data_IF_781905425884
#
_entry.id   IF_781905425884
#
_cell.length_a   1.000
_cell.length_b   1.000
_cell.length_c   1.000
_cell.angle_alpha   90.00
_cell.angle_beta   90.00
_cell.angle_gamma   90.00
#
_symmetry.space_group_name_H-M   'P 1'
#
loop_
_entity.id
_entity.type
_entity.pdbx_description
1 polymer ?
#
# COMPACT_ATOMS: atom_id res chain seq x y z
N UNK A 1 -17.97 13.14 -0.94
CA UNK A 1 -16.97 11.80 -0.82
C UNK A 1 -16.42 11.06 -2.03
N UNK A 2 -15.11 11.19 -2.55
CA UNK A 2 -14.74 10.22 -3.31
C UNK A 2 -15.41 9.32 -3.02
N UNK A 3 -16.31 8.51 -3.60
CA UNK A 3 -16.84 7.34 -3.25
C UNK A 3 -16.16 5.82 -3.25
N UNK A 4 -15.21 5.61 -3.86
CA UNK A 4 -14.93 3.99 -4.52
C UNK A 4 -13.58 3.82 -4.19
N UNK A 5 -12.24 4.33 -4.04
CA UNK A 5 -10.81 4.39 -3.45
C UNK A 5 -11.13 3.47 -2.23
N UNK A 6 -11.16 2.27 -2.77
CA UNK A 6 -10.37 1.44 -1.22
C UNK A 6 -8.81 1.15 -0.99
N UNK A 7 -9.04 0.54 0.66
CA UNK A 7 -7.33 1.07 1.20
C UNK A 7 -7.06 -0.21 0.58
N UNK A 8 -6.91 -0.76 -0.11
CA UNK A 8 -6.32 -2.09 -1.22
C UNK A 8 -5.77 -1.15 -2.20
N UNK A 9 -6.74 -0.55 -3.11
CA UNK A 9 -6.24 0.49 -4.64
C UNK A 9 -5.10 1.36 -3.61
N UNK A 10 -5.55 2.13 -2.91
CA UNK A 10 -4.88 3.15 -2.08
C UNK A 10 -3.19 2.38 -1.58
N UNK A 11 -3.12 1.12 -1.28
CA UNK A 11 -2.16 0.64 -0.67
C UNK A 11 -1.18 0.26 -2.09
N UNK A 12 -1.68 0.06 -3.33
CA UNK A 12 -1.47 -0.34 -4.32
C UNK A 12 -0.77 1.16 -4.99
N UNK A 13 -1.26 1.98 -5.09
CA UNK A 13 -0.71 3.15 -5.14
C UNK A 13 0.26 3.54 -4.62
N UNK A 14 0.30 3.52 -3.27
CA UNK A 14 1.22 3.93 -2.60
C UNK A 14 2.49 3.46 -3.04
N UNK A 15 2.33 1.57 -2.82
CA UNK A 15 3.36 1.07 -3.30
C UNK A 15 4.04 1.32 -4.29
N UNK A 16 3.42 1.62 -6.12
CA UNK A 16 3.20 2.10 -7.07
C UNK A 16 4.30 3.36 -7.13
N UNK A 17 3.97 4.10 -6.07
CA UNK A 17 4.50 5.58 -6.27
C UNK A 17 5.77 5.16 -6.23
N UNK A 18 6.32 4.56 -5.78
CA UNK A 18 7.91 4.32 -4.55
C UNK A 18 7.66 5.49 -3.94
N UNK A 19 6.64 6.27 -3.38
CA UNK A 19 6.63 6.84 -1.78
C UNK A 19 6.95 6.27 -0.67
N UNK A 20 6.50 4.51 -0.57
CA UNK A 20 6.57 4.20 0.35
C UNK A 20 7.16 2.91 0.11
N UNK A 21 8.48 2.18 0.79
CA UNK A 21 9.44 1.01 0.41
C UNK A 21 9.25 -0.17 1.05
N UNK A 22 7.96 0.58 2.64
CA UNK A 22 7.62 -0.95 3.40
C UNK A 22 6.40 -0.80 3.67
N UNK A 23 5.57 -1.90 4.02
CA UNK A 23 4.71 -2.09 4.21
C UNK A 23 4.02 -1.64 5.79
N UNK A 24 4.95 -1.26 6.41
CA UNK A 24 4.85 0.09 7.35
C UNK A 24 4.54 1.24 7.00
N UNK A 25 5.28 1.52 6.26
CA UNK A 25 4.63 2.87 5.74
C UNK A 25 3.54 2.82 4.70
N UNK A 26 3.23 1.88 4.10
CA UNK A 26 1.80 2.08 3.57
C UNK A 26 0.75 2.00 4.84
N UNK A 27 0.61 1.18 5.44
CA UNK A 27 -0.26 1.14 6.99
C UNK A 27 -0.22 2.70 7.46
N UNK A 28 1.03 2.94 7.82
CA UNK A 28 1.00 4.51 8.57
C UNK A 28 -0.10 5.92 7.84
N UNK A 29 0.46 5.40 6.24
CA UNK A 29 -0.17 6.60 5.39
C UNK A 29 -2.02 6.34 5.13
N UNK A 30 -2.16 4.81 5.21
CA UNK A 30 -3.33 4.40 5.14
C UNK A 30 -3.97 4.96 6.41
N UNK A 31 -3.51 4.42 7.61
CA UNK A 31 -3.72 5.27 8.67
C UNK A 31 -4.50 6.73 8.61
N UNK A 32 -2.95 7.46 8.31
CA UNK A 32 -3.17 9.17 8.87
C UNK A 32 -3.96 9.40 7.42
N UNK A 33 -4.77 8.49 6.09
CA UNK A 33 -5.46 8.98 5.12
C UNK A 33 -7.02 8.06 5.59
N UNK A 34 -6.91 7.72 6.93
CA UNK A 34 -8.25 7.12 7.76
C UNK A 34 -8.84 6.22 7.40
N UNK A 35 -7.79 5.26 6.68
CA UNK A 35 -8.85 3.73 6.22
C UNK A 35 -8.21 3.04 7.07
N UNK A 36 -9.41 1.66 7.35
CA UNK A 36 -9.04 0.61 8.04
C UNK A 36 -7.87 -0.41 7.40
N UNK A 37 -7.17 -0.65 8.49
CA UNK A 37 -5.64 -1.55 8.14
C UNK A 37 -6.15 -2.91 7.92
N UNK A 38 -7.30 -3.78 8.92
CA UNK A 38 -8.07 -5.00 8.85
C UNK A 38 -8.15 -4.88 7.73
N UNK A 39 -8.27 -4.51 5.94
CA UNK A 39 -8.89 -5.01 4.88
C UNK A 39 -7.20 -5.12 4.16
N UNK A 40 -6.18 -4.73 5.04
CA UNK A 40 -4.75 -4.35 3.60
C UNK A 40 -4.17 -5.24 4.85
N UNK A 41 -4.18 -6.87 5.94
CA UNK A 41 -3.45 -7.57 6.44
C UNK A 41 -3.64 -9.20 5.71
N UNK A 42 -4.25 -9.16 4.87
CA UNK A 42 -4.11 -10.58 4.06
C UNK A 42 -2.65 -10.64 3.38
N UNK A 43 -2.42 -11.71 4.01
CA UNK A 43 -1.14 -12.24 3.79
C UNK A 43 -0.43 -12.24 2.56
N UNK A 44 -1.79 -12.69 1.70
CA UNK A 44 -0.94 -12.20 0.04
C UNK A 44 -1.10 -10.93 -0.39
N UNK A 45 -1.91 -10.60 -0.22
CA UNK A 45 -2.08 -8.99 -0.39
C UNK A 45 -0.39 -8.31 -0.09
N UNK A 46 -0.38 -8.33 1.31
CA UNK A 46 1.18 -8.04 2.30
C UNK A 46 2.07 -8.53 1.11
N UNK A 47 1.77 -9.30 0.73
CA UNK A 47 2.96 -10.09 -0.13
C UNK A 47 2.89 -9.66 -1.22
N UNK A 48 1.90 -9.48 -2.39
CA UNK A 48 2.25 -8.67 -3.32
C UNK A 48 2.31 -6.87 -3.54
N UNK A 49 1.87 -6.17 -2.26
CA UNK A 49 2.22 -4.98 -1.98
C UNK A 49 4.24 -5.03 -1.68
N UNK A 50 4.56 -6.00 -1.15
CA UNK A 50 6.11 -5.86 -0.79
C UNK A 50 6.88 -6.34 -2.29
N UNK A 51 6.45 -7.07 -3.11
CA UNK A 51 6.82 -7.04 -4.46
C UNK A 51 6.69 -6.14 -5.32
N UNK A 52 5.71 -5.29 -5.24
CA UNK A 52 5.68 -3.99 -6.11
C UNK A 52 6.37 -3.08 -5.56
N UNK A 53 6.92 -2.78 -4.61
CA UNK A 53 7.60 -2.56 -3.44
C UNK A 53 9.88 -2.66 -4.42
N UNK A 54 9.21 -3.79 -3.80
CA UNK A 54 10.57 -4.47 -3.91
C UNK A 54 11.21 -3.88 -5.96
N UNK A 55 10.17 -4.30 -7.00
CA UNK A 55 10.32 -4.30 -8.10
C UNK A 55 10.15 -2.96 -9.02
N UNK A 56 9.90 -1.76 -7.67
CA UNK A 56 10.27 -0.49 -8.17
C UNK A 56 11.79 0.34 -7.58
N UNK A 57 11.74 -0.62 -6.46
CA UNK A 57 13.14 -0.03 -5.48
C UNK A 57 14.53 -0.70 -7.00
N UNK A 58 14.28 -1.56 -7.60
CA UNK A 58 15.45 -2.25 -8.26
C UNK A 58 15.44 -1.15 -9.61
N UNK A 59 14.56 -0.69 -10.04
CA UNK A 59 14.28 0.69 -10.75
C UNK A 59 15.37 1.52 -10.73
N UNK A 60 16.40 1.71 -10.42
CA UNK A 60 17.62 3.18 -10.00
C UNK A 60 18.75 3.00 -11.14
#
# INVERSE_FOLDING_TARGET
MKPNMTPIERAFELARSGKCRTLTEIKSALKSEGYELATVTGGTLAKQLRGLMVAHAEIK
#
